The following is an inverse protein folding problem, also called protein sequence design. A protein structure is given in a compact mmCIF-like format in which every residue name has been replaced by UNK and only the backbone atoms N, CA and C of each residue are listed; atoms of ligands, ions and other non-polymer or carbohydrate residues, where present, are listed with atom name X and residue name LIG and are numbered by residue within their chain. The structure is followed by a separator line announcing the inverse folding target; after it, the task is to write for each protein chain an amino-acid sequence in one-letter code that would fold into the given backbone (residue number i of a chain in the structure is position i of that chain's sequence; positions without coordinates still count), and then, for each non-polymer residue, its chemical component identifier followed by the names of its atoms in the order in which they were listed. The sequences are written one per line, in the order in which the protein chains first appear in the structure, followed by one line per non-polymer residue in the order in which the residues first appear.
data_IF_149822581135
#
_entry.id   IF_149822581135
#
_cell.length_a   1.000
_cell.length_b   1.000
_cell.length_c   1.000
_cell.angle_alpha   90.00
_cell.angle_beta   90.00
_cell.angle_gamma   90.00
#
_symmetry.space_group_name_H-M   'P 1'
#
loop_
_entity.id
_entity.type
_entity.pdbx_description
1 polymer ?
2 non-polymer ?
3 water ?
#
# COMPACT_ATOMS: atom_id res chain seq x y z
N UNK A 1 -57.28 -5.75 42.56
CA UNK A 1 -56.39 -4.82 43.24
C UNK A 1 -54.96 -4.96 42.78
N UNK A 2 -54.04 -4.26 43.45
CA UNK A 2 -52.62 -4.35 43.05
C UNK A 2 -52.08 -5.77 43.00
N UNK A 3 -52.44 -6.61 43.98
CA UNK A 3 -51.92 -7.97 43.99
C UNK A 3 -52.47 -8.81 42.84
N UNK A 4 -53.70 -8.56 42.42
CA UNK A 4 -54.30 -9.38 41.39
C UNK A 4 -54.00 -8.87 40.00
N UNK A 5 -53.76 -7.57 39.89
CA UNK A 5 -53.35 -6.94 38.64
C UNK A 5 -51.87 -7.18 38.44
N UNK A 6 -51.38 -8.30 38.98
CA UNK A 6 -49.96 -8.60 39.12
C UNK A 6 -49.76 -10.10 39.00
N UNK A 7 -50.81 -10.86 39.28
CA UNK A 7 -50.70 -12.31 39.32
C UNK A 7 -50.96 -12.89 37.94
N UNK A 8 -49.96 -13.59 37.40
CA UNK A 8 -50.06 -14.29 36.12
C UNK A 8 -49.51 -15.70 36.31
N UNK A 9 -50.36 -16.70 36.06
CA UNK A 9 -49.98 -18.11 36.10
C UNK A 9 -49.33 -18.45 37.44
N UNK A 10 -49.86 -17.88 38.52
CA UNK A 10 -49.38 -18.20 39.85
C UNK A 10 -48.10 -17.50 40.27
N UNK A 11 -47.78 -16.34 39.67
CA UNK A 11 -46.57 -15.61 40.02
C UNK A 11 -46.86 -14.11 39.91
N UNK A 12 -46.34 -13.34 40.87
CA UNK A 12 -46.64 -11.91 40.95
C UNK A 12 -45.61 -11.14 40.14
N UNK A 13 -45.88 -11.04 38.84
CA UNK A 13 -44.97 -10.41 37.88
C UNK A 13 -45.81 -9.48 37.01
N UNK A 14 -45.78 -8.18 37.31
CA UNK A 14 -46.35 -7.15 36.45
C UNK A 14 -45.81 -7.31 35.03
N UNK A 15 -46.62 -7.76 34.07
CA UNK A 15 -46.09 -7.99 32.72
C UNK A 15 -45.59 -6.73 32.03
N UNK A 16 -45.83 -5.55 32.60
CA UNK A 16 -45.23 -4.30 32.16
C UNK A 16 -44.01 -3.93 32.99
N UNK A 17 -43.68 -4.73 34.00
CA UNK A 17 -42.36 -4.72 34.62
C UNK A 17 -41.45 -5.78 34.02
N UNK A 18 -41.97 -6.99 33.77
CA UNK A 18 -41.17 -7.99 33.08
C UNK A 18 -40.84 -7.58 31.66
N UNK A 19 -41.38 -6.46 31.18
CA UNK A 19 -40.90 -5.87 29.94
C UNK A 19 -39.99 -4.67 30.20
N UNK A 20 -40.45 -3.70 30.99
CA UNK A 20 -39.60 -2.57 31.34
C UNK A 20 -38.27 -3.03 31.93
N UNK A 21 -38.25 -4.20 32.57
CA UNK A 21 -37.00 -4.73 33.09
C UNK A 21 -36.16 -5.34 31.97
N UNK A 22 -36.77 -6.17 31.12
CA UNK A 22 -36.06 -6.70 29.96
C UNK A 22 -35.47 -5.58 29.10
N UNK A 23 -36.15 -4.44 29.00
CA UNK A 23 -35.62 -3.31 28.24
C UNK A 23 -34.31 -2.83 28.85
N UNK A 24 -34.35 -2.40 30.12
CA UNK A 24 -33.16 -1.84 30.75
C UNK A 24 -31.99 -2.81 30.71
N UNK A 25 -32.26 -4.11 30.75
CA UNK A 25 -31.19 -5.09 30.62
C UNK A 25 -30.62 -5.08 29.21
N UNK A 26 -31.50 -5.09 28.20
CA UNK A 26 -31.04 -4.98 26.82
C UNK A 26 -30.22 -3.71 26.61
N UNK A 27 -30.66 -2.60 27.19
CA UNK A 27 -29.86 -1.38 27.16
C UNK A 27 -28.44 -1.64 27.67
N UNK A 28 -28.30 -2.41 28.75
CA UNK A 28 -26.98 -2.62 29.34
C UNK A 28 -26.16 -3.63 28.53
N UNK A 29 -26.78 -4.70 28.04
CA UNK A 29 -26.04 -5.63 27.19
C UNK A 29 -25.49 -4.91 25.98
N UNK A 30 -26.34 -4.12 25.31
CA UNK A 30 -25.90 -3.36 24.14
C UNK A 30 -24.71 -2.48 24.50
N UNK A 31 -24.80 -1.74 25.60
CA UNK A 31 -23.73 -0.80 25.94
C UNK A 31 -22.42 -1.53 26.19
N UNK A 32 -22.45 -2.62 26.95
CA UNK A 32 -21.24 -3.41 27.16
C UNK A 32 -20.71 -3.94 25.82
N UNK A 33 -21.60 -4.48 25.00
CA UNK A 33 -21.17 -5.08 23.74
C UNK A 33 -20.52 -4.05 22.83
N UNK A 34 -21.01 -2.81 22.85
CA UNK A 34 -20.45 -1.75 22.02
C UNK A 34 -19.11 -1.28 22.58
N UNK A 35 -19.07 -0.97 23.87
CA UNK A 35 -17.83 -0.68 24.57
C UNK A 35 -16.74 -1.69 24.22
N UNK A 36 -17.11 -2.97 24.08
CA UNK A 36 -16.13 -3.98 23.70
C UNK A 36 -15.62 -3.76 22.28
N UNK A 37 -16.51 -3.43 21.36
CA UNK A 37 -16.08 -3.14 20.00
C UNK A 37 -15.22 -1.89 19.96
N UNK A 38 -15.56 -0.88 20.76
CA UNK A 38 -14.74 0.32 20.81
C UNK A 38 -13.34 -0.01 21.30
N UNK A 39 -13.23 -0.81 22.36
CA UNK A 39 -11.92 -1.22 22.85
C UNK A 39 -11.10 -1.88 21.76
N UNK A 40 -11.68 -2.86 21.07
CA UNK A 40 -10.96 -3.58 20.03
C UNK A 40 -10.52 -2.62 18.93
N UNK A 41 -11.43 -1.79 18.45
CA UNK A 41 -11.06 -0.83 17.41
C UNK A 41 -9.92 0.07 17.87
N UNK A 42 -9.99 0.57 19.09
CA UNK A 42 -9.01 1.52 19.57
C UNK A 42 -7.64 0.89 19.75
N UNK A 43 -7.59 -0.37 20.18
CA UNK A 43 -6.31 -1.03 20.35
C UNK A 43 -5.68 -1.34 19.00
N UNK A 44 -6.50 -1.82 18.05
CA UNK A 44 -6.07 -1.98 16.66
C UNK A 44 -5.36 -0.73 16.17
N UNK A 45 -5.93 0.44 16.45
CA UNK A 45 -5.35 1.67 15.94
C UNK A 45 -4.01 1.94 16.60
N UNK A 46 -3.97 1.92 17.93
CA UNK A 46 -2.72 2.12 18.66
C UNK A 46 -1.61 1.24 18.11
N UNK A 47 -1.84 -0.07 18.08
CA UNK A 47 -0.82 -0.98 17.58
C UNK A 47 -0.50 -0.69 16.12
N UNK A 48 -1.51 -0.33 15.32
CA UNK A 48 -1.26 -0.02 13.92
C UNK A 48 -0.44 1.25 13.79
N UNK A 49 -0.91 2.36 14.36
CA UNK A 49 -0.16 3.61 14.26
C UNK A 49 1.29 3.41 14.64
N UNK A 50 1.55 2.62 15.68
CA UNK A 50 2.93 2.43 16.12
C UNK A 50 3.73 1.56 15.17
N UNK A 51 3.13 0.55 14.56
CA UNK A 51 3.89 -0.34 13.70
C UNK A 51 4.16 0.29 12.34
N UNK A 52 3.29 1.20 11.91
CA UNK A 52 3.57 1.94 10.69
C UNK A 52 4.67 2.96 10.94
N UNK A 53 4.58 3.70 12.05
CA UNK A 53 5.67 4.59 12.43
C UNK A 53 6.99 3.83 12.51
N UNK A 54 6.98 2.66 13.16
CA UNK A 54 8.19 1.85 13.23
C UNK A 54 8.69 1.48 11.84
N UNK A 55 7.77 1.11 10.94
CA UNK A 55 8.17 0.69 9.60
C UNK A 55 8.74 1.86 8.80
N UNK A 56 8.05 3.00 8.81
CA UNK A 56 8.55 4.16 8.09
C UNK A 56 9.90 4.62 8.62
N UNK A 57 10.14 4.43 9.92
CA UNK A 57 11.42 4.83 10.50
C UNK A 57 12.54 3.88 10.08
N UNK A 58 12.33 2.58 10.23
CA UNK A 58 13.38 1.67 9.81
C UNK A 58 13.59 1.70 8.31
N UNK A 59 12.65 2.24 7.54
CA UNK A 59 12.91 2.37 6.12
C UNK A 59 13.79 3.57 5.84
N UNK A 60 13.65 4.65 6.63
CA UNK A 60 14.59 5.76 6.59
C UNK A 60 16.02 5.29 6.82
N UNK A 61 16.28 4.66 7.97
CA UNK A 61 17.61 4.16 8.27
C UNK A 61 18.13 3.23 7.19
N UNK A 62 17.24 2.58 6.45
CA UNK A 62 17.69 1.78 5.32
C UNK A 62 17.97 2.66 4.11
N UNK A 63 17.17 3.71 3.92
CA UNK A 63 17.34 4.58 2.77
C UNK A 63 18.79 5.05 2.63
N UNK A 64 19.43 5.42 3.74
CA UNK A 64 20.80 5.91 3.65
C UNK A 64 21.70 4.85 3.04
N UNK A 65 21.48 3.58 3.38
CA UNK A 65 22.23 2.51 2.71
C UNK A 65 21.88 2.39 1.23
N UNK A 66 20.71 2.87 0.83
CA UNK A 66 20.27 2.74 -0.55
C UNK A 66 20.74 3.95 -1.33
N UNK A 67 20.46 5.14 -0.80
CA UNK A 67 21.01 6.37 -1.36
C UNK A 67 22.52 6.27 -1.55
N UNK A 68 23.20 5.57 -0.64
CA UNK A 68 24.65 5.44 -0.75
C UNK A 68 25.04 4.45 -1.84
N UNK A 69 24.30 3.35 -1.97
CA UNK A 69 24.60 2.41 -3.04
C UNK A 69 24.28 2.96 -4.42
N UNK A 70 23.54 4.06 -4.52
CA UNK A 70 23.17 4.61 -5.82
C UNK A 70 24.03 5.79 -6.24
N UNK A 71 25.10 6.08 -5.50
CA UNK A 71 26.17 6.93 -6.00
C UNK A 71 27.42 6.15 -6.35
N UNK A 72 27.63 4.98 -5.74
CA UNK A 72 28.69 4.06 -6.14
C UNK A 72 28.36 3.44 -7.50
N UNK A 73 27.28 3.93 -8.13
CA UNK A 73 26.80 3.35 -9.39
C UNK A 73 27.40 4.09 -10.57
N UNK A 74 28.08 3.38 -11.48
CA UNK A 74 28.54 4.02 -12.72
C UNK A 74 27.36 4.59 -13.48
N UNK A 75 27.43 5.85 -13.90
CA UNK A 75 26.26 6.49 -14.52
C UNK A 75 25.75 5.70 -15.71
N UNK A 76 24.43 5.63 -15.83
CA UNK A 76 23.76 4.84 -16.86
C UNK A 76 24.20 3.38 -16.80
N UNK A 77 24.00 2.77 -15.62
CA UNK A 77 24.13 1.33 -15.41
C UNK A 77 23.02 0.92 -14.47
N UNK A 78 22.27 -0.13 -14.83
CA UNK A 78 20.97 -0.36 -14.21
C UNK A 78 20.82 -1.79 -13.72
N UNK A 79 21.84 -2.32 -13.06
CA UNK A 79 21.60 -3.52 -12.26
C UNK A 79 21.06 -3.16 -10.88
N UNK A 80 20.73 -1.89 -10.65
CA UNK A 80 20.03 -1.43 -9.47
C UNK A 80 18.51 -1.44 -9.64
N UNK A 81 18.01 -1.85 -10.80
CA UNK A 81 16.57 -1.89 -10.99
C UNK A 81 15.93 -3.04 -10.22
N UNK A 82 16.55 -4.22 -10.12
CA UNK A 82 15.98 -5.25 -9.24
C UNK A 82 15.73 -4.79 -7.81
N UNK A 83 16.51 -3.83 -7.30
CA UNK A 83 16.20 -3.27 -5.99
C UNK A 83 14.89 -2.51 -6.02
N UNK A 84 14.74 -1.60 -6.99
CA UNK A 84 13.47 -0.90 -7.09
C UNK A 84 12.31 -1.86 -7.26
N UNK A 85 12.51 -2.94 -8.03
CA UNK A 85 11.44 -3.90 -8.23
C UNK A 85 11.01 -4.53 -6.92
N UNK A 86 11.97 -5.06 -6.17
CA UNK A 86 11.68 -5.68 -4.88
C UNK A 86 11.00 -4.71 -3.93
N UNK A 87 11.54 -3.50 -3.82
CA UNK A 87 11.01 -2.57 -2.83
C UNK A 87 9.65 -2.03 -3.25
N UNK A 88 9.50 -1.67 -4.52
CA UNK A 88 8.24 -1.08 -4.96
C UNK A 88 7.14 -2.12 -5.05
N UNK A 89 7.48 -3.36 -5.42
CA UNK A 89 6.46 -4.40 -5.48
C UNK A 89 5.89 -4.71 -4.10
N UNK A 90 6.68 -4.51 -3.04
CA UNK A 90 6.17 -4.66 -1.68
C UNK A 90 5.32 -3.46 -1.28
N UNK A 91 5.86 -2.26 -1.45
CA UNK A 91 5.20 -1.06 -0.94
C UNK A 91 3.87 -0.79 -1.64
N UNK A 92 3.74 -1.13 -2.92
CA UNK A 92 2.54 -0.72 -3.65
C UNK A 92 1.33 -1.55 -3.23
N UNK A 93 1.51 -2.85 -3.04
CA UNK A 93 0.47 -3.70 -2.47
C UNK A 93 0.60 -3.79 -0.96
N UNK A 94 0.73 -2.65 -0.31
CA UNK A 94 0.81 -2.59 1.14
C UNK A 94 -0.03 -1.42 1.60
N UNK A 95 -1.19 -1.73 2.20
CA UNK A 95 -2.15 -0.70 2.55
C UNK A 95 -1.50 0.39 3.37
N UNK A 96 -0.62 0.01 4.29
CA UNK A 96 -0.06 0.96 5.25
C UNK A 96 0.99 1.87 4.62
N UNK A 97 1.86 1.31 3.78
CA UNK A 97 3.08 1.98 3.40
C UNK A 97 3.06 2.58 2.00
N UNK A 98 2.06 2.25 1.18
CA UNK A 98 1.96 2.78 -0.17
C UNK A 98 1.85 4.30 -0.16
N UNK A 99 2.64 4.94 -1.03
CA UNK A 99 2.76 6.39 -1.16
C UNK A 99 3.19 7.05 0.14
N UNK A 100 3.79 6.28 1.04
CA UNK A 100 4.36 6.82 2.25
C UNK A 100 5.67 7.53 1.98
N UNK A 101 6.22 8.11 3.05
CA UNK A 101 7.44 8.90 2.92
C UNK A 101 8.53 8.12 2.19
N UNK A 102 8.76 6.87 2.58
CA UNK A 102 9.82 6.12 1.92
C UNK A 102 9.43 5.76 0.49
N UNK A 103 8.16 5.44 0.26
CA UNK A 103 7.77 5.05 -1.09
C UNK A 103 8.02 6.19 -2.06
N UNK A 104 7.65 7.42 -1.68
CA UNK A 104 7.89 8.57 -2.53
C UNK A 104 9.38 8.84 -2.71
N UNK A 105 10.19 8.56 -1.70
CA UNK A 105 11.63 8.72 -1.84
C UNK A 105 12.20 7.69 -2.81
N UNK A 106 11.69 6.46 -2.75
CA UNK A 106 12.13 5.44 -3.70
C UNK A 106 11.69 5.78 -5.12
N UNK A 107 10.54 6.43 -5.26
CA UNK A 107 10.12 6.90 -6.58
C UNK A 107 11.06 7.99 -7.08
N UNK A 108 11.30 9.01 -6.26
CA UNK A 108 12.18 10.11 -6.65
C UNK A 108 13.59 9.62 -6.96
N UNK A 109 14.15 8.77 -6.10
CA UNK A 109 15.51 8.30 -6.32
C UNK A 109 15.63 7.51 -7.62
N UNK A 110 14.55 6.90 -8.09
CA UNK A 110 14.61 6.10 -9.30
C UNK A 110 13.91 6.75 -10.49
N UNK A 111 13.19 7.86 -10.29
CA UNK A 111 12.41 8.46 -11.37
C UNK A 111 13.31 9.02 -12.47
N UNK A 112 14.39 9.76 -12.15
CA UNK A 112 15.35 10.05 -13.23
C UNK A 112 16.05 8.82 -13.75
N UNK A 113 16.45 7.89 -12.88
CA UNK A 113 17.18 6.72 -13.35
C UNK A 113 16.34 5.84 -14.29
N UNK A 114 15.02 5.94 -14.24
CA UNK A 114 14.22 5.15 -15.17
C UNK A 114 14.07 5.87 -16.51
N UNK A 115 13.85 7.19 -16.48
CA UNK A 115 13.68 7.92 -17.74
C UNK A 115 15.02 8.03 -18.47
N UNK A 116 16.12 8.09 -17.73
CA UNK A 116 17.43 8.13 -18.37
C UNK A 116 17.84 6.80 -18.98
N UNK A 117 17.04 5.75 -18.80
CA UNK A 117 17.27 4.46 -19.44
C UNK A 117 16.35 4.23 -20.63
N UNK A 118 15.10 4.68 -20.54
CA UNK A 118 14.20 4.54 -21.68
C UNK A 118 14.59 5.52 -22.78
N UNK A 119 14.97 6.75 -22.41
CA UNK A 119 15.46 7.71 -23.40
C UNK A 119 16.74 7.21 -24.05
N UNK A 120 17.50 6.37 -23.35
CA UNK A 120 18.75 5.86 -23.88
C UNK A 120 18.54 4.65 -24.78
N UNK A 121 17.45 3.91 -24.59
CA UNK A 121 17.18 2.77 -25.45
C UNK A 121 16.21 3.14 -26.56
N UNK A 122 15.39 4.17 -26.31
CA UNK A 122 14.59 4.72 -27.39
C UNK A 122 15.44 5.50 -28.39
N UNK A 123 16.58 6.03 -27.97
CA UNK A 123 17.53 6.63 -28.89
C UNK A 123 18.37 5.60 -29.63
N UNK A 124 18.51 4.38 -29.08
CA UNK A 124 19.27 3.35 -29.77
C UNK A 124 18.41 2.48 -30.68
N UNK A 125 17.09 2.57 -30.57
CA UNK A 125 16.21 1.96 -31.56
C UNK A 125 15.89 2.95 -32.67
N UNK A 126 15.76 4.23 -32.32
CA UNK A 126 15.48 5.26 -33.31
C UNK A 126 16.65 5.43 -34.28
N UNK A 127 17.88 5.35 -33.77
CA UNK A 127 19.04 5.39 -34.66
C UNK A 127 19.06 4.18 -35.58
N UNK A 128 18.69 3.00 -35.05
CA UNK A 128 18.80 1.78 -35.84
C UNK A 128 17.68 1.66 -36.87
N UNK A 129 16.54 2.30 -36.64
CA UNK A 129 15.53 2.35 -37.70
C UNK A 129 15.89 3.46 -38.69
N UNK A 130 16.59 4.50 -38.23
CA UNK A 130 17.09 5.56 -39.09
C UNK A 130 18.36 5.17 -39.84
N UNK A 131 18.90 3.98 -39.59
CA UNK A 131 20.04 3.48 -40.34
C UNK A 131 19.68 3.08 -41.77
N UNK A 132 18.40 3.14 -42.13
CA UNK A 132 17.98 2.85 -43.49
C UNK A 132 17.88 4.08 -44.36
N UNK A 133 18.72 5.08 -44.08
CA UNK A 133 18.78 6.30 -44.88
C UNK A 133 20.08 6.45 -45.65
N UNK A 134 21.19 5.97 -45.09
CA UNK A 134 22.43 5.85 -45.84
C UNK A 134 22.37 4.61 -46.72
N UNK A 135 23.14 4.62 -47.80
CA UNK A 135 23.20 3.46 -48.68
C UNK A 135 24.01 2.35 -48.02
N UNK A 136 23.57 1.10 -48.23
CA UNK A 136 24.20 -0.08 -47.62
C UNK A 136 24.18 -0.01 -46.10
N UNK A 148 16.77 -6.39 -38.62
CA UNK A 148 15.47 -6.09 -38.02
C UNK A 148 15.14 -7.09 -36.93
N UNK A 149 15.70 -8.30 -37.05
CA UNK A 149 15.45 -9.33 -36.05
C UNK A 149 16.02 -8.92 -34.70
N UNK A 150 17.30 -8.53 -34.67
CA UNK A 150 17.91 -8.09 -33.42
C UNK A 150 17.28 -6.80 -32.92
N UNK A 151 16.77 -5.96 -33.83
CA UNK A 151 16.17 -4.70 -33.41
C UNK A 151 14.85 -4.93 -32.67
N UNK A 152 14.05 -5.91 -33.12
CA UNK A 152 12.78 -6.21 -32.46
C UNK A 152 12.99 -6.58 -31.00
N UNK A 153 14.05 -7.34 -30.70
CA UNK A 153 14.32 -7.75 -29.33
C UNK A 153 14.40 -6.55 -28.40
N UNK A 154 14.97 -5.45 -28.88
CA UNK A 154 15.09 -4.29 -28.00
C UNK A 154 13.74 -3.61 -27.77
N UNK A 155 12.79 -3.69 -28.71
CA UNK A 155 11.43 -3.25 -28.41
C UNK A 155 10.82 -4.12 -27.33
N UNK A 156 10.85 -5.43 -27.53
CA UNK A 156 10.34 -6.36 -26.53
C UNK A 156 11.02 -6.14 -25.19
N UNK A 157 12.33 -5.89 -25.20
CA UNK A 157 13.05 -5.63 -23.96
C UNK A 157 12.52 -4.38 -23.27
N UNK A 158 12.29 -3.31 -24.02
CA UNK A 158 11.81 -2.08 -23.39
C UNK A 158 10.37 -2.23 -22.91
N UNK A 159 9.55 -3.00 -23.62
CA UNK A 159 8.17 -3.20 -23.19
C UNK A 159 8.12 -4.09 -21.95
N UNK A 160 8.82 -5.22 -22.00
CA UNK A 160 8.95 -6.09 -20.83
C UNK A 160 9.44 -5.31 -19.61
N UNK A 161 10.45 -4.46 -19.80
CA UNK A 161 10.94 -3.65 -18.69
C UNK A 161 9.85 -2.73 -18.16
N UNK A 162 9.20 -1.99 -19.05
CA UNK A 162 8.28 -0.94 -18.62
C UNK A 162 7.09 -1.54 -17.87
N UNK A 163 6.59 -2.69 -18.33
CA UNK A 163 5.45 -3.32 -17.68
C UNK A 163 5.79 -3.81 -16.28
N UNK A 164 6.95 -4.45 -16.11
CA UNK A 164 7.45 -4.92 -14.82
C UNK A 164 7.82 -3.78 -13.88
N UNK A 165 7.64 -2.53 -14.26
CA UNK A 165 7.97 -1.43 -13.37
C UNK A 165 6.87 -1.14 -12.37
N UNK A 166 5.62 -1.38 -12.75
CA UNK A 166 4.46 -1.12 -11.90
C UNK A 166 4.60 0.22 -11.18
N UNK A 167 4.81 1.27 -11.96
CA UNK A 167 5.05 2.58 -11.38
C UNK A 167 3.81 3.09 -10.64
N UNK A 168 3.99 3.72 -9.48
CA UNK A 168 2.84 4.16 -8.67
C UNK A 168 2.19 5.47 -9.10
N UNK A 169 2.70 6.18 -10.10
CA UNK A 169 2.07 7.41 -10.56
C UNK A 169 1.38 7.16 -11.91
N UNK A 170 1.30 8.19 -12.74
CA UNK A 170 0.89 8.09 -14.14
C UNK A 170 1.89 8.92 -14.93
N UNK A 171 2.92 8.27 -15.46
CA UNK A 171 4.06 8.96 -16.05
C UNK A 171 3.82 9.14 -17.55
N UNK A 172 3.38 10.34 -17.93
CA UNK A 172 3.20 10.70 -19.34
C UNK A 172 4.46 11.44 -19.79
N UNK A 173 5.43 10.68 -20.30
CA UNK A 173 6.67 11.25 -20.80
C UNK A 173 7.85 11.05 -19.87
X LIG B 1 -5.82 -5.58 17.36
#
# INVERSE_FOLDING_TARGET
GPLGSMENVGRLITPAKKLEDTIRLAELVIEVLQQNEEHHAEAFAWWSDLMVEHAETFLSLFAVDMDAALEVQPPDTWDSFPLFQLLNDFLRTDYNLCNGKFHKHLQDLFAPLVVRYVDLMESSIAQSIHRGFERESWEPVNNGSGTSEDLFWKLDALQTFIRDLHWPEEEFGKHLEQRLKLXA
K K
#
